data_IF_257353748838
#
_entry.id   IF_257353748838
#
_cell.length_a   1.000
_cell.length_b   1.000
_cell.length_c   1.000
_cell.angle_alpha   90.00
_cell.angle_beta   90.00
_cell.angle_gamma   90.00
#
_symmetry.space_group_name_H-M   'P 1'
#
loop_
_entity.id
_entity.type
_entity.pdbx_description
1 polymer ?
#
# COMPACT_ATOMS: atom_id res chain seq x y z
N UNK A 1 -49.90 77.30 21.70
CA UNK A 1 -48.91 77.29 23.48
C UNK A 1 -47.82 75.88 23.05
N UNK A 2 -46.86 76.54 23.61
CA UNK A 2 -45.42 75.52 23.67
C UNK A 2 -44.80 74.69 23.24
N UNK A 3 -43.58 74.87 22.30
CA UNK A 3 -42.95 74.81 21.80
C UNK A 3 -42.21 72.81 22.84
N UNK A 4 -41.43 72.23 21.67
CA UNK A 4 -40.42 71.66 21.59
C UNK A 4 -39.87 70.16 21.38
N UNK A 5 -38.80 70.12 20.24
CA UNK A 5 -37.62 69.35 20.49
C UNK A 5 -37.77 68.19 19.30
N UNK A 6 -37.07 67.73 18.53
CA UNK A 6 -36.13 66.59 17.60
C UNK A 6 -35.56 65.71 18.85
N UNK A 7 -35.30 64.29 18.11
CA UNK A 7 -34.66 63.71 18.27
C UNK A 7 -34.21 62.57 16.97
N UNK A 8 -32.87 62.77 16.76
CA UNK A 8 -32.45 62.58 15.81
C UNK A 8 -32.33 60.48 15.73
N UNK A 9 -32.93 59.82 14.97
CA UNK A 9 -32.67 58.02 15.35
C UNK A 9 -32.09 57.86 14.35
N UNK A 10 -30.78 57.51 14.54
CA UNK A 10 -29.88 57.18 13.32
C UNK A 10 -30.12 55.49 13.42
N UNK A 11 -30.81 55.14 12.13
CA UNK A 11 -31.35 54.09 11.62
C UNK A 11 -29.89 52.81 11.36
N UNK A 12 -29.36 52.76 12.09
CA UNK A 12 -28.16 51.14 11.84
C UNK A 12 -28.06 50.31 10.95
N UNK A 13 -27.57 49.74 10.06
CA UNK A 13 -27.55 49.19 9.13
C UNK A 13 -27.47 47.73 10.15
N UNK A 14 -28.35 46.39 10.10
CA UNK A 14 -28.34 45.33 10.14
C UNK A 14 -27.49 44.41 9.20
N UNK A 15 -26.37 44.70 8.78
CA UNK A 15 -26.05 43.45 7.73
C UNK A 15 -26.49 41.76 8.33
N UNK A 16 -27.55 41.34 7.64
CA UNK A 16 -27.92 39.84 7.80
C UNK A 16 -26.68 39.16 7.50
N UNK A 17 -25.31 39.05 8.48
CA UNK A 17 -24.75 38.47 8.52
C UNK A 17 -24.97 36.94 8.26
N UNK A 18 -24.62 35.96 7.02
CA UNK A 18 -24.85 34.79 7.02
C UNK A 18 -23.72 34.14 7.71
N UNK A 19 -23.86 33.54 8.53
CA UNK A 19 -22.95 32.36 9.42
C UNK A 19 -22.95 31.47 8.21
N UNK A 20 -22.08 31.05 7.55
CA UNK A 20 -21.48 30.14 7.23
C UNK A 20 -21.09 29.42 8.27
N UNK A 21 -21.84 28.21 8.92
CA UNK A 21 -21.14 26.94 9.57
C UNK A 21 -20.35 26.54 8.27
N UNK A 22 -18.98 26.41 8.64
CA UNK A 22 -17.97 26.12 8.05
C UNK A 22 -17.91 24.20 9.13
N UNK A 23 -18.19 24.27 8.52
CA UNK A 23 -18.20 22.11 9.10
C UNK A 23 -16.50 22.25 8.98
N UNK A 24 -16.09 22.12 9.31
CA UNK A 24 -14.73 21.38 9.67
C UNK A 24 -15.07 20.21 9.59
N UNK A 25 -14.68 19.59 8.16
CA UNK A 25 -15.05 18.16 7.66
C UNK A 25 -13.40 17.58 8.75
N UNK A 26 -13.90 16.64 9.66
CA UNK A 26 -13.27 15.82 10.37
C UNK A 26 -12.44 14.90 9.28
N UNK A 27 -11.02 14.85 8.69
CA UNK A 27 -10.42 14.26 8.37
C UNK A 27 -10.40 12.89 8.34
N UNK A 28 -11.44 12.13 7.68
CA UNK A 28 -11.80 10.79 7.70
C UNK A 28 -10.19 10.17 7.97
N UNK A 29 -10.18 8.75 8.54
CA UNK A 29 -9.27 8.15 8.58
C UNK A 29 -8.32 8.02 7.31
N UNK A 30 -7.09 8.50 7.21
CA UNK A 30 -6.30 8.40 6.19
C UNK A 30 -5.96 7.20 5.44
N UNK A 31 -6.55 6.35 4.72
CA UNK A 31 -6.58 5.13 4.13
C UNK A 31 -5.69 5.46 3.22
N UNK A 32 -4.51 4.20 3.62
CA UNK A 32 -3.24 4.44 2.68
C UNK A 32 -2.86 3.50 1.27
N UNK A 33 -3.93 2.49 1.73
CA UNK A 33 -4.32 1.52 0.76
C UNK A 33 -2.84 0.24 1.04
N UNK A 34 -2.40 0.84 1.97
CA UNK A 34 -1.11 -0.24 2.57
C UNK A 34 -1.71 -1.73 2.35
N UNK A 35 -2.91 -2.05 3.01
CA UNK A 35 -3.78 -3.09 3.74
C UNK A 35 -4.44 -3.28 1.91
N UNK A 36 -4.65 -2.55 0.78
CA UNK A 36 -5.64 -2.89 0.41
C UNK A 36 -5.15 -4.82 -0.68
N UNK A 37 -6.11 -5.67 -0.77
CA UNK A 37 -5.62 -6.34 -0.87
C UNK A 37 -5.21 -7.65 -0.41
N UNK A 38 -4.92 -7.71 0.81
CA UNK A 38 -4.54 -8.75 1.73
C UNK A 38 -5.46 -9.06 2.74
N UNK A 39 -6.09 -10.37 2.70
CA UNK A 39 -6.98 -10.62 3.92
C UNK A 39 -8.62 -11.08 3.82
N UNK A 40 -8.71 -10.96 2.17
CA UNK A 40 -10.81 -11.36 2.43
C UNK A 40 -10.21 -13.37 1.38
N UNK A 41 -11.36 -13.39 1.50
CA UNK A 41 -11.54 -15.25 0.52
C UNK A 41 -11.44 -14.64 -0.77
N UNK A 42 -10.55 -15.61 -1.55
CA UNK A 42 -10.98 -15.34 -3.31
C UNK A 42 -12.54 -15.36 -3.62
N UNK A 43 -13.58 -14.50 -3.64
CA UNK A 43 -14.98 -15.04 -3.65
C UNK A 43 -14.74 -14.90 -5.38
N UNK A 44 -15.60 -15.93 -6.20
CA UNK A 44 -15.68 -16.05 -7.32
C UNK A 44 -17.01 -14.58 -7.89
N UNK A 45 -16.33 -13.92 -8.77
CA UNK A 45 -17.05 -12.69 -9.10
C UNK A 45 -18.91 -12.83 -9.48
N UNK A 46 -19.67 -12.63 -9.10
CA UNK A 46 -20.68 -11.76 -8.98
C UNK A 46 -20.69 -10.35 -9.50
N UNK A 47 -20.77 -9.90 -11.01
CA UNK A 47 -20.78 -8.24 -11.05
C UNK A 47 -22.82 -8.44 -10.45
N UNK A 48 -22.47 -7.37 -9.74
CA UNK A 48 -23.94 -6.23 -9.44
C UNK A 48 -23.96 -5.63 -8.60
N UNK A 49 -23.49 -4.11 -8.25
CA UNK A 49 -23.30 -3.12 -7.39
C UNK A 49 -22.40 -2.32 -7.46
N UNK A 50 -22.52 -0.81 -7.02
CA UNK A 50 -21.60 0.08 -7.20
C UNK A 50 -20.66 0.39 -5.81
N UNK A 51 -20.37 -0.74 -5.26
CA UNK A 51 -19.16 -0.36 -4.12
C UNK A 51 -18.10 -1.99 -4.36
N UNK A 52 -17.27 -1.37 -5.37
CA UNK A 52 -16.13 -2.31 -5.78
C UNK A 52 -15.16 -1.95 -5.00
N UNK A 53 -14.32 -2.93 -4.21
CA UNK A 53 -12.57 -2.37 -4.11
C UNK A 53 -12.12 -2.03 -5.15
N UNK A 54 -11.36 -1.06 -5.12
CA UNK A 54 -10.68 -0.94 -6.86
C UNK A 54 -10.41 -1.81 -7.60
N UNK A 55 -10.82 -2.42 -8.42
CA UNK A 55 -10.54 -3.38 -9.14
C UNK A 55 -8.76 -3.50 -9.25
N UNK A 56 -8.59 -4.57 -8.87
CA UNK A 56 -6.98 -5.03 -9.46
C UNK A 56 -6.48 -4.03 -10.51
N UNK A 57 -6.37 -3.14 -10.80
CA UNK A 57 -6.15 -2.88 -12.65
C UNK A 57 -5.43 -3.80 -12.81
N UNK A 58 -6.63 -4.30 -14.15
CA UNK A 58 -6.13 -5.20 -15.37
C UNK A 58 -4.35 -5.09 -15.10
N UNK A 59 -3.80 -6.33 -14.83
CA UNK A 59 -2.29 -6.27 -15.13
C UNK A 59 -2.12 -6.50 -16.58
N UNK A 60 -2.30 -5.53 -17.56
CA UNK A 60 -1.46 -5.74 -19.03
C UNK A 60 -0.08 -5.22 -19.22
N UNK A 61 0.91 -5.28 -18.26
CA UNK A 61 2.45 -5.06 -17.96
C UNK A 61 3.09 -6.25 -17.54
N UNK A 62 2.27 -7.07 -16.58
CA UNK A 62 2.88 -8.62 -16.11
C UNK A 62 2.77 -9.38 -17.23
N UNK A 63 3.72 -10.42 -17.03
CA UNK A 63 3.74 -10.94 -17.98
C UNK A 63 4.77 -12.59 -17.45
N UNK A 64 4.35 -13.60 -17.70
CA UNK A 64 5.32 -14.31 -17.42
C UNK A 64 5.27 -16.08 -18.36
N UNK A 65 6.09 -16.42 -19.21
CA UNK A 65 6.48 -17.38 -20.14
C UNK A 65 7.97 -18.27 -19.69
N UNK A 66 8.15 -18.49 -17.98
CA UNK A 66 8.98 -19.32 -17.30
C UNK A 66 8.50 -20.83 -17.24
N UNK A 67 7.49 -20.98 -17.55
CA UNK A 67 6.82 -22.44 -17.37
C UNK A 67 7.61 -23.36 -18.42
N UNK A 68 8.06 -24.23 -17.71
CA UNK A 68 9.26 -25.07 -18.51
C UNK A 68 10.68 -24.57 -18.87
N UNK A 69 10.97 -23.08 -18.75
CA UNK A 69 12.45 -22.92 -18.53
C UNK A 69 13.38 -23.28 -17.67
N UNK A 70 14.43 -23.61 -17.83
CA UNK A 70 15.60 -24.14 -17.48
C UNK A 70 16.44 -23.24 -17.32
N UNK A 71 17.58 -23.26 -16.38
CA UNK A 71 18.79 -22.60 -15.81
C UNK A 71 18.35 -21.53 -14.37
N UNK A 72 20.30 -21.76 -14.22
CA UNK A 72 20.04 -20.66 -12.87
C UNK A 72 18.81 -19.09 -12.96
N UNK A 73 18.08 -19.11 -11.76
CA UNK A 73 17.12 -18.17 -11.67
C UNK A 73 18.16 -16.53 -11.15
N UNK A 74 17.45 -15.52 -11.91
CA UNK A 74 18.18 -14.37 -11.28
C UNK A 74 16.83 -13.68 -11.69
N UNK A 75 17.17 -12.23 -10.48
CA UNK A 75 16.36 -11.12 -10.61
C UNK A 75 16.68 -9.90 -10.63
N UNK A 76 16.46 -8.60 -11.46
CA UNK A 76 16.32 -7.55 -11.62
C UNK A 76 15.28 -6.69 -11.13
N UNK A 77 15.26 -5.65 -10.37
CA UNK A 77 14.49 -4.50 -10.01
C UNK A 77 14.72 -3.20 -10.33
N UNK A 78 14.24 -2.90 -10.88
CA UNK A 78 14.62 -1.04 -11.73
C UNK A 78 13.12 -0.23 -10.80
N UNK A 79 13.95 0.41 -10.17
CA UNK A 79 13.00 1.28 -8.97
C UNK A 79 12.79 2.43 -9.79
N UNK A 80 12.99 3.12 -10.99
CA UNK A 80 12.95 3.96 -11.91
C UNK A 80 11.38 3.47 -12.68
N UNK A 81 11.76 2.34 -13.50
CA UNK A 81 10.45 1.88 -13.95
C UNK A 81 9.30 1.27 -13.41
N UNK A 82 9.52 0.86 -11.74
CA UNK A 82 8.55 -0.12 -10.51
C UNK A 82 8.78 -1.16 -11.67
N UNK A 83 9.45 -1.97 -12.12
CA UNK A 83 9.22 -3.28 -13.54
C UNK A 83 10.49 -4.33 -12.39
N UNK A 84 10.14 -5.45 -12.40
CA UNK A 84 10.84 -7.02 -12.05
C UNK A 84 11.02 -7.07 -12.93
N UNK A 85 12.03 -8.04 -12.83
CA UNK A 85 12.40 -9.19 -14.25
C UNK A 85 12.96 -10.29 -13.83
N UNK A 86 12.39 -11.47 -14.12
CA UNK A 86 13.25 -12.59 -13.86
C UNK A 86 13.80 -13.39 -15.19
N UNK A 87 14.46 -13.79 -15.03
CA UNK A 87 15.77 -14.31 -15.82
C UNK A 87 15.77 -16.10 -15.51
N UNK A 88 16.05 -17.08 -16.25
CA UNK A 88 16.04 -18.22 -16.17
C UNK A 88 17.24 -18.50 -17.44
N UNK A 89 18.59 -19.38 -16.64
CA UNK A 89 19.93 -19.39 -17.72
C UNK A 89 20.21 -17.93 -18.26
N UNK A 90 19.95 -17.00 -17.89
CA UNK A 90 20.17 -15.64 -18.89
C UNK A 90 19.14 -15.40 -19.65
N UNK A 91 18.09 -15.82 -19.56
CA UNK A 91 16.44 -15.76 -20.61
C UNK A 91 15.72 -15.04 -20.12
N UNK A 92 15.30 -13.65 -20.19
CA UNK A 92 14.35 -13.07 -19.19
C UNK A 92 12.37 -14.15 -19.53
N UNK A 93 12.61 -14.33 -18.90
CA UNK A 93 11.12 -15.08 -18.57
C UNK A 93 9.55 -14.75 -17.95
N UNK A 94 9.97 -13.49 -17.40
CA UNK A 94 8.81 -12.85 -16.64
C UNK A 94 9.25 -11.42 -16.15
N UNK A 95 8.09 -10.90 -16.40
CA UNK A 95 8.12 -9.61 -15.69
C UNK A 95 7.09 -8.93 -14.86
N UNK A 96 7.46 -8.12 -14.12
CA UNK A 96 5.67 -7.73 -12.98
C UNK A 96 6.25 -5.82 -13.02
N UNK A 97 5.15 -5.73 -12.64
CA UNK A 97 5.01 -4.51 -12.23
C UNK A 97 5.22 -4.74 -10.29
N UNK A 98 6.08 -3.56 -10.35
CA UNK A 98 6.40 -3.73 -8.60
C UNK A 98 5.39 -1.99 -8.13
N UNK A 99 5.88 -2.46 -6.74
CA UNK A 99 5.55 -0.83 -5.76
C UNK A 99 7.05 -0.94 -4.87
N UNK A 100 7.71 -0.30 -5.32
CA UNK A 100 9.19 -0.36 -4.38
C UNK A 100 9.18 0.66 -2.57
N UNK A 101 10.03 0.79 -2.41
CA UNK A 101 10.33 1.43 -0.94
C UNK A 101 10.11 3.09 -1.75
N UNK A 102 9.49 4.12 -0.73
CA UNK A 102 9.53 5.25 -1.10
C UNK A 102 10.25 6.59 -0.87
N UNK A 103 10.38 7.81 -0.83
CA UNK A 103 11.49 8.44 -0.49
C UNK A 103 12.57 8.43 0.96
N UNK A 104 11.16 8.39 1.39
CA UNK A 104 11.86 8.11 3.15
C UNK A 104 12.08 6.74 3.30
N UNK A 105 12.21 5.61 2.78
CA UNK A 105 11.91 4.26 2.68
C UNK A 105 12.59 3.34 1.56
N UNK A 106 13.41 4.32 1.03
CA UNK A 106 13.36 3.84 -0.40
C UNK A 106 14.31 2.09 -0.40
N UNK A 107 14.27 1.52 -1.41
CA UNK A 107 14.50 0.10 -1.36
C UNK A 107 16.11 0.37 -1.74
N UNK A 108 16.93 0.24 -1.41
CA UNK A 108 18.62 0.59 -1.48
C UNK A 108 19.09 -0.28 -2.60
N UNK A 109 19.70 0.56 -3.80
CA UNK A 109 20.21 0.10 -5.19
C UNK A 109 21.97 -0.96 -4.82
N UNK A 110 21.58 -2.07 -4.90
CA UNK A 110 22.67 -2.89 -5.09
C UNK A 110 23.04 -4.52 -5.58
N UNK A 111 23.69 -4.91 -4.93
CA UNK A 111 23.95 -6.70 -6.07
C UNK A 111 23.12 -7.65 -4.26
N UNK A 112 22.22 -8.26 -4.34
CA UNK A 112 21.54 -8.78 -3.24
C UNK A 112 21.52 -10.40 -3.53
N UNK A 113 21.30 -11.84 -3.03
CA UNK A 113 20.60 -12.50 -2.90
C UNK A 113 19.37 -13.07 -2.31
N UNK A 114 19.05 -13.63 -2.56
CA UNK A 114 17.84 -14.66 -1.51
C UNK A 114 18.63 -14.75 -0.42
N UNK A 115 17.69 -14.07 0.83
CA UNK A 115 18.47 -14.80 2.36
C UNK A 115 17.42 -15.93 2.98
N UNK A 116 16.03 -15.55 2.62
CA UNK A 116 15.53 -15.73 3.28
C UNK A 116 13.39 -16.35 2.22
N UNK A 117 13.17 -17.27 2.13
CA UNK A 117 11.84 -17.29 1.60
C UNK A 117 10.53 -17.93 2.86
N UNK A 118 9.65 -17.53 2.83
CA UNK A 118 8.29 -17.43 3.80
C UNK A 118 6.62 -16.98 3.04
N UNK A 119 5.94 -18.32 3.09
CA UNK A 119 4.57 -18.42 1.93
C UNK A 119 4.00 -17.57 2.50
N UNK A 120 3.58 -17.41 4.25
CA UNK A 120 3.03 -17.23 4.63
C UNK A 120 3.53 -15.92 6.26
N UNK A 121 4.40 -15.23 5.24
CA UNK A 121 5.12 -13.70 6.70
C UNK A 121 4.18 -13.18 6.48
N UNK A 122 4.39 -12.42 8.02
CA UNK A 122 3.88 -11.53 8.15
C UNK A 122 4.71 -10.24 8.90
N UNK A 123 5.08 -9.63 9.15
CA UNK A 123 5.57 -8.20 9.78
C UNK A 123 5.39 -8.23 11.20
N UNK A 124 6.97 -7.92 11.24
CA UNK A 124 7.08 -7.97 12.88
C UNK A 124 6.66 -6.45 13.63
N UNK A 125 6.49 -5.50 12.59
CA UNK A 125 6.24 -4.27 12.51
C UNK A 125 5.01 -3.28 12.25
N UNK A 126 4.87 -4.12 11.01
CA UNK A 126 4.18 -3.16 9.96
C UNK A 126 2.69 -4.19 10.32
N UNK A 127 1.79 -2.89 10.27
CA UNK A 127 0.31 -3.62 10.27
C UNK A 127 -0.77 -2.90 10.20
N UNK A 128 -1.96 -2.73 10.72
CA UNK A 128 -2.67 -1.76 11.09
C UNK A 128 -3.41 -2.19 12.23
N UNK A 129 -4.65 -0.82 12.47
CA UNK A 129 -5.16 -0.70 13.75
C UNK A 129 -6.37 -1.00 13.20
N UNK A 130 -7.45 -1.70 14.18
CA UNK A 130 -8.79 -1.85 13.84
C UNK A 130 -9.91 -1.72 15.49
N UNK A 131 -10.64 -1.07 14.98
CA UNK A 131 -11.82 -0.80 16.13
C UNK A 131 -11.63 -2.54 16.75
N UNK A 132 -11.52 -2.51 18.34
CA UNK A 132 -12.18 -3.58 18.80
C UNK A 132 -13.34 -4.29 18.61
N UNK A 133 -14.37 -3.46 18.81
CA UNK A 133 -15.80 -3.28 18.65
C UNK A 133 -16.55 -3.93 17.35
N UNK A 134 -16.28 -2.94 16.26
CA UNK A 134 -17.02 -2.71 15.58
C UNK A 134 -15.81 -3.52 14.17
N UNK A 135 -14.66 -3.57 13.99
CA UNK A 135 -13.40 -3.95 13.69
C UNK A 135 -13.62 -3.36 12.22
N UNK A 136 -13.58 -1.65 12.43
CA UNK A 136 -13.38 -0.90 11.19
C UNK A 136 -12.30 -0.51 11.25
N UNK A 137 -11.00 -0.60 10.12
CA UNK A 137 -9.97 0.05 10.13
C UNK A 137 -9.76 1.32 10.70
N UNK A 138 -8.97 1.51 11.35
CA UNK A 138 -8.95 3.04 11.83
C UNK A 138 -7.55 3.59 11.18
N UNK A 139 -6.28 2.90 11.06
CA UNK A 139 -5.08 2.95 10.21
C UNK A 139 -4.80 1.86 9.69
N UNK A 140 -4.47 2.06 8.68
CA UNK A 140 -3.73 1.09 7.40
C UNK A 140 -2.72 1.04 7.38
N UNK A 141 -1.46 1.95 8.12
CA UNK A 141 -0.10 1.97 7.70
C UNK A 141 0.48 2.39 9.13
N UNK A 142 0.36 1.16 9.90
CA UNK A 142 0.91 1.26 11.72
C UNK A 142 2.30 0.67 11.35
N UNK A 143 2.73 1.83 11.86
CA UNK A 143 4.46 1.33 12.49
C UNK A 143 4.81 1.54 14.15
N UNK A 144 4.52 0.18 14.86
CA UNK A 144 4.56 -0.33 16.03
C UNK A 144 5.62 0.56 17.18
N UNK A 145 6.96 0.96 16.15
CA UNK A 145 7.98 1.72 16.79
C UNK A 145 7.80 2.96 17.39
N UNK A 146 6.41 3.20 16.58
CA UNK A 146 5.90 4.95 17.03
C UNK A 146 4.83 5.56 16.93
N UNK A 147 3.51 4.50 16.18
CA UNK A 147 2.58 4.23 16.54
C UNK A 147 2.03 3.86 17.85
N UNK A 148 0.91 4.61 18.83
CA UNK A 148 0.59 3.86 19.88
C UNK A 148 -0.64 3.56 19.23
N UNK A 149 -1.20 2.57 19.77
CA UNK A 149 -2.51 1.78 19.52
C UNK A 149 -3.60 2.66 20.71
N UNK A 150 -4.24 3.02 19.52
CA UNK A 150 -5.71 4.24 20.42
C UNK A 150 -6.24 3.07 20.71
N UNK A 151 -7.16 3.85 22.32
CA UNK A 151 -7.88 3.45 23.56
C UNK A 151 -8.89 2.28 22.09
N UNK A 152 -9.30 1.23 22.56
CA UNK A 152 -10.66 0.71 22.22
C UNK A 152 -9.92 0.17 20.86
N UNK A 153 -8.42 0.11 20.32
CA UNK A 153 -8.06 -0.48 19.00
C UNK A 153 -7.50 -1.85 19.23
N UNK A 154 -7.41 -2.84 18.15
CA UNK A 154 -6.15 -3.91 18.03
C UNK A 154 -5.20 -3.99 16.87
N UNK A 155 -4.07 -4.19 17.49
CA UNK A 155 -3.16 -4.23 15.84
C UNK A 155 -3.26 -5.39 15.47
N UNK A 156 -2.74 -5.61 14.17
CA UNK A 156 -3.17 -6.32 12.89
C UNK A 156 -1.78 -6.66 12.25
N UNK A 157 -0.77 -7.52 12.43
CA UNK A 157 0.45 -7.28 11.79
C UNK A 157 -0.01 -7.68 10.51
N UNK A 158 0.93 -6.71 9.53
CA UNK A 158 0.39 -6.67 8.12
C UNK A 158 0.73 -8.46 7.17
N UNK A 159 0.09 -8.77 6.86
CA UNK A 159 0.57 -10.29 5.83
C UNK A 159 1.45 -9.93 4.76
N UNK A 160 2.25 -10.75 4.38
CA UNK A 160 3.39 -10.30 3.19
C UNK A 160 3.64 -12.23 2.29
N UNK A 161 2.67 -12.29 2.35
CA UNK A 161 2.57 -13.74 1.05
C UNK A 161 3.68 -13.51 0.23
N UNK A 162 3.70 -14.72 -0.43
CA UNK A 162 4.84 -15.02 -1.09
C UNK A 162 6.40 -14.32 -0.26
N UNK A 163 6.66 -14.42 0.52
CA UNK A 163 8.05 -13.27 1.10
C UNK A 163 9.29 -13.79 0.47
N UNK A 164 10.24 -12.54 0.11
CA UNK A 164 11.53 -13.38 -0.09
C UNK A 164 12.17 -12.10 0.00
N UNK A 165 13.18 -12.65 1.06
CA UNK A 165 13.92 -11.32 1.87
C UNK A 165 15.06 -11.09 0.86
N UNK A 166 15.70 -10.07 0.82
CA UNK A 166 16.69 -9.78 0.43
C UNK A 166 17.85 -9.06 1.22
N UNK A 167 17.63 -8.27 1.72
CA UNK A 167 18.49 -7.65 3.58
C UNK A 167 17.63 -6.95 4.27
N UNK A 168 17.90 -7.10 5.65
CA UNK A 168 17.38 -6.63 7.03
C UNK A 168 15.60 -6.65 6.93
N UNK A 169 14.99 -6.21 7.03
CA UNK A 169 14.11 -6.11 7.08
C UNK A 169 12.94 -6.35 5.29
N UNK A 170 13.66 -6.11 4.49
CA UNK A 170 13.29 -6.00 3.01
C UNK A 170 13.49 -6.94 2.24
N UNK A 171 12.24 -7.15 1.40
CA UNK A 171 11.96 -7.91 0.48
C UNK A 171 11.19 -7.95 -0.21
N UNK A 172 10.80 -8.92 -1.43
CA UNK A 172 9.68 -8.81 -2.51
C UNK A 172 8.66 -9.67 -1.87
N UNK A 173 7.29 -9.26 -2.17
CA UNK A 173 6.07 -9.93 -1.58
C UNK A 173 4.52 -9.98 -2.31
N UNK A 174 3.47 -10.22 -1.91
CA UNK A 174 2.14 -9.60 -2.59
C UNK A 174 1.96 -8.43 -2.30
N UNK A 175 1.53 -7.44 -2.64
CA UNK A 175 1.17 -6.00 -2.00
C UNK A 175 0.21 -5.34 -2.63
N UNK A 176 -0.39 -4.33 -2.52
CA UNK A 176 -1.02 -3.29 -3.02
C UNK A 176 0.34 -2.15 -3.98
N UNK A 177 -0.37 -2.10 -5.10
CA UNK A 177 0.67 -1.28 -6.62
C UNK A 177 -0.29 -0.18 -6.83
N UNK A 178 0.01 1.38 -6.31
CA UNK A 178 -0.71 2.35 -6.25
C UNK A 178 0.21 2.67 -7.93
N UNK A 179 0.74 2.14 -8.58
CA UNK A 179 1.43 2.54 -9.55
C UNK A 179 2.88 3.25 -9.44
N UNK A 180 3.58 3.44 -8.25
CA UNK A 180 4.23 4.52 -7.95
C UNK A 180 5.27 4.08 -6.48
N UNK A 181 6.62 4.26 -6.60
CA UNK A 181 6.98 3.94 -4.91
C UNK A 181 6.33 4.31 -3.53
N UNK A 182 5.99 3.48 -2.75
CA UNK A 182 4.90 3.63 -1.71
C UNK A 182 5.07 2.52 -0.86
N UNK A 183 6.19 2.06 -0.86
CA UNK A 183 6.31 0.93 0.79
C UNK A 183 7.37 1.46 1.52
N UNK A 184 7.42 0.49 3.03
CA UNK A 184 8.54 1.02 3.76
C UNK A 184 9.54 0.22 3.73
N UNK A 185 9.82 0.08 2.08
CA UNK A 185 11.11 -0.27 1.69
C UNK A 185 11.20 -1.91 0.89
N UNK A 186 10.18 -2.64 1.31
CA UNK A 186 9.67 -3.91 0.42
C UNK A 186 9.17 -3.65 -1.04
N UNK A 187 9.72 -4.53 -1.44
CA UNK A 187 9.20 -4.40 -3.20
C UNK A 187 7.77 -5.94 -3.47
N UNK A 188 6.44 -4.84 -3.56
CA UNK A 188 5.55 -5.19 -3.24
C UNK A 188 5.60 -5.76 -5.40
N UNK A 189 4.58 -6.77 -5.11
CA UNK A 189 4.13 -7.39 -6.42
C UNK A 189 3.04 -7.56 -6.57
N UNK A 190 1.96 -7.65 -7.68
CA UNK A 190 0.81 -8.60 -7.87
C UNK A 190 1.04 -9.82 -7.24
N UNK A 191 -0.11 -10.42 -6.62
CA UNK A 191 -0.20 -11.61 -5.76
C UNK A 191 0.50 -12.86 -6.78
N UNK A 192 -0.45 -13.24 -8.25
CA UNK A 192 0.39 -14.54 -9.13
C UNK A 192 1.63 -14.04 -9.46
N UNK A 193 2.51 -13.06 -10.00
CA UNK A 193 3.18 -13.02 -9.85
C UNK A 193 4.76 -13.39 -8.95
N UNK A 194 3.87 -12.45 -7.52
CA UNK A 194 5.01 -13.15 -6.41
C UNK A 194 4.66 -14.42 -6.35
N UNK A 195 3.84 -15.36 -6.47
CA UNK A 195 3.72 -16.69 -6.80
C UNK A 195 4.71 -17.30 -7.35
N UNK A 196 4.71 -17.05 -8.69
CA UNK A 196 5.56 -17.51 -9.60
C UNK A 196 7.07 -16.97 -9.53
N UNK A 197 7.50 -15.69 -9.16
CA UNK A 197 8.76 -15.57 -8.48
C UNK A 197 9.24 -16.21 -7.19
N UNK A 198 8.54 -16.89 -6.38
CA UNK A 198 8.59 -17.50 -5.23
C UNK A 198 9.18 -18.83 -5.44
N UNK A 199 7.74 -19.74 -6.66
CA UNK A 199 8.20 -20.79 -6.42
C UNK A 199 10.04 -21.31 -7.48
N UNK A 200 9.81 -19.97 -8.17
CA UNK A 200 11.10 -20.38 -9.22
C UNK A 200 12.43 -19.78 -8.79
N UNK A 201 12.53 -19.24 -7.61
CA UNK A 201 13.96 -19.14 -6.45
C UNK A 201 14.08 -19.67 -5.61
N UNK A 202 15.19 -20.07 -4.75
CA UNK A 202 16.01 -20.32 -4.03
C UNK A 202 16.84 -19.60 -3.20
N UNK A 203 16.67 -19.77 -1.80
CA UNK A 203 17.84 -18.91 -1.30
C UNK A 203 19.04 -19.39 -2.05
N UNK A 204 19.94 -18.02 -2.35
CA UNK A 204 21.20 -17.59 -3.16
C UNK A 204 21.03 -17.28 -4.37
N UNK A 205 19.56 -17.24 -4.69
CA UNK A 205 19.16 -16.45 -6.09
C UNK A 205 19.67 -15.40 -6.45
N UNK A 206 20.45 -14.56 -7.24
CA UNK A 206 20.83 -13.56 -7.02
C UNK A 206 19.75 -12.60 -7.08
N UNK A 207 20.17 -11.00 -7.05
CA UNK A 207 18.65 -10.33 -7.04
C UNK A 207 19.63 -9.03 -7.43
N UNK A 208 19.41 -7.93 -8.25
CA UNK A 208 19.96 -6.59 -8.38
C UNK A 208 19.15 -5.80 -8.50
N UNK A 209 19.49 -4.66 -7.73
CA UNK A 209 18.35 -3.29 -7.05
C UNK A 209 19.58 -2.22 -7.97
N UNK A 210 18.63 -1.64 -8.91
CA UNK A 210 18.82 -0.39 -9.62
C UNK A 210 17.86 0.63 -10.08
#
# INVERSE_FOLDING_TARGET
MKFMKSSIIRCAFLLSGVIALSSCELGGPQHSGYMAGVGGPLQPHVSNGPHHPAPAIPDDISHWDGDGATGAPMIKINRGQQKAFFYKGGVLVGVSKISSGNEDHATPPGKYKIIQKSKDHKSSIYGCFKDKSTGMMLNDNVDIRVDKTPPGAVYYAAPMPNFMRISGGIGMHTGYLPGYAASHGCIRMPHQMSEKFFENVAVGTPVIVE
#
